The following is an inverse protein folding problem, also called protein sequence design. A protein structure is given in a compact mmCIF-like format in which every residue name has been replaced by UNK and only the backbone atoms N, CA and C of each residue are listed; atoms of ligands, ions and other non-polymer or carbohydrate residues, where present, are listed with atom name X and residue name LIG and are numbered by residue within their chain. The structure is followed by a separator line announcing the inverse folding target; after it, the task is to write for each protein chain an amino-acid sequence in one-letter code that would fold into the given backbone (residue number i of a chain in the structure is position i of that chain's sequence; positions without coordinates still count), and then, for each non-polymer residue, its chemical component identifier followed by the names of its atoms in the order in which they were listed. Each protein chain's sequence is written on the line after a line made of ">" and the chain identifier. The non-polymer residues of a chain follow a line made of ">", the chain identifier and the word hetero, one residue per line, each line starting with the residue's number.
data_IF_217679689468
#
_entry.id   IF_217679689468
#
_cell.length_a   1.000
_cell.length_b   1.000
_cell.length_c   1.000
_cell.angle_alpha   90.00
_cell.angle_beta   90.00
_cell.angle_gamma   90.00
#
_symmetry.space_group_name_H-M   'P 1'
#
loop_
_entity.id
_entity.type
_entity.pdbx_description
1 polymer ?
#
# COMPACT_ATOMS: atom_id res chain seq x y z
N UNK A 1 11.88 5.97 22.36
CA UNK A 1 12.26 5.48 21.21
C UNK A 1 12.96 6.63 20.95
N UNK A 2 13.87 5.75 20.08
CA UNK A 2 15.49 6.30 19.63
C UNK A 2 15.16 7.73 18.87
N UNK A 3 15.85 8.74 18.86
CA UNK A 3 16.08 10.33 18.79
C UNK A 3 15.60 10.00 16.61
N UNK A 4 16.56 8.97 16.34
CA UNK A 4 16.74 8.76 14.87
C UNK A 4 14.92 8.10 14.32
N UNK A 5 14.50 7.17 14.76
CA UNK A 5 13.49 6.44 14.60
C UNK A 5 12.05 7.95 14.55
N UNK A 6 12.86 8.92 15.69
CA UNK A 6 11.32 9.99 15.72
C UNK A 6 11.75 11.06 14.38
N UNK A 7 13.06 11.24 13.81
CA UNK A 7 13.08 11.92 13.10
C UNK A 7 12.69 11.53 11.92
N UNK A 8 12.95 10.00 11.28
CA UNK A 8 12.52 9.30 9.90
C UNK A 8 11.14 9.40 9.82
N UNK A 9 10.43 9.12 11.43
CA UNK A 9 8.69 9.28 11.11
C UNK A 9 8.42 11.09 10.90
N UNK A 10 9.01 11.96 11.27
CA UNK A 10 8.75 13.34 11.45
C UNK A 10 8.77 13.41 9.98
N UNK A 11 9.60 12.97 8.93
CA UNK A 11 10.03 13.42 7.46
C UNK A 11 9.00 13.06 6.65
N UNK A 12 8.37 11.45 7.19
CA UNK A 12 7.84 10.82 6.13
C UNK A 12 6.66 11.41 5.43
N UNK A 13 5.70 12.50 6.01
CA UNK A 13 4.54 13.07 5.63
C UNK A 13 5.57 13.85 4.27
N UNK A 14 6.43 14.61 4.24
CA UNK A 14 7.62 15.12 3.16
C UNK A 14 7.62 14.80 1.95
N UNK A 15 7.45 13.04 2.09
CA UNK A 15 7.96 12.54 0.87
C UNK A 15 6.65 12.64 -0.38
N UNK A 16 7.43 12.64 -1.41
CA UNK A 16 6.03 12.33 -2.70
C UNK A 16 5.36 11.25 -2.83
N UNK A 17 4.56 10.84 -2.82
CA UNK A 17 3.57 9.56 -2.94
C UNK A 17 4.27 8.62 -3.93
N UNK A 18 5.20 9.07 -4.92
CA UNK A 18 6.00 8.04 -6.01
C UNK A 18 7.28 7.76 -5.16
N UNK A 19 7.81 8.36 -4.29
CA UNK A 19 8.77 8.10 -3.51
C UNK A 19 8.14 6.39 -2.56
N UNK A 20 6.97 6.65 -2.02
CA UNK A 20 6.47 5.61 -0.93
C UNK A 20 6.17 4.58 -2.11
N UNK A 21 5.17 4.77 -3.25
CA UNK A 21 5.20 3.93 -4.27
C UNK A 21 6.02 2.24 -4.45
N UNK A 22 7.09 3.18 -4.69
CA UNK A 22 8.44 2.88 -4.90
C UNK A 22 8.58 1.22 -3.77
N UNK A 23 8.72 1.57 -2.68
CA UNK A 23 8.54 0.94 -1.40
C UNK A 23 7.18 -0.23 -1.37
N UNK A 24 6.37 0.68 -1.20
CA UNK A 24 4.93 -0.24 -0.83
C UNK A 24 4.34 -0.58 -2.58
N UNK A 25 4.75 -0.57 -3.34
CA UNK A 25 4.08 -1.54 -4.67
C UNK A 25 4.59 -3.14 -4.54
N UNK A 26 5.21 -3.70 -3.49
CA UNK A 26 5.69 -4.93 -3.61
C UNK A 26 4.18 -5.64 -2.62
N UNK A 27 4.06 -5.09 -1.44
CA UNK A 27 2.90 -5.10 -0.54
C UNK A 27 1.42 -4.83 -1.20
N UNK A 28 1.21 -3.75 -2.12
CA UNK A 28 -0.13 -3.13 -2.49
C UNK A 28 -0.30 -3.49 -3.27
N UNK A 29 -1.52 -3.60 -3.97
CA UNK A 29 -1.74 -3.91 -5.58
C UNK A 29 -1.94 -3.18 -6.21
N UNK A 30 -2.39 -1.75 -6.14
CA UNK A 30 -2.41 -0.57 -6.07
C UNK A 30 -3.60 0.31 -4.96
N UNK A 31 -3.75 1.66 -6.03
CA UNK A 31 -4.32 2.74 -4.88
C UNK A 31 -5.97 2.46 -5.52
N UNK A 32 -6.96 1.80 -6.21
CA UNK A 32 -7.98 1.58 -6.68
C UNK A 32 -8.16 0.19 -6.46
N UNK A 33 -9.60 -0.17 -7.08
CA UNK A 33 -10.49 -1.49 -6.96
C UNK A 33 -9.89 -1.88 -8.16
N UNK A 34 -9.89 -1.70 -8.98
CA UNK A 34 -9.49 -2.12 -10.40
C UNK A 34 -7.99 -2.08 -10.51
N UNK A 35 -7.00 -1.76 -9.92
CA UNK A 35 -5.67 -2.00 -9.87
C UNK A 35 -5.58 -3.71 -8.88
N UNK A 36 -6.43 -3.09 -8.32
CA UNK A 36 -6.16 -4.75 -7.16
C UNK A 36 -6.96 -6.19 -7.90
N UNK A 37 -7.67 -5.88 -9.01
CA UNK A 37 -8.60 -6.96 -9.51
C UNK A 37 -7.55 -7.25 -10.78
N UNK A 38 -6.74 -6.50 -11.60
CA UNK A 38 -5.89 -6.82 -12.46
C UNK A 38 -5.00 -7.35 -11.93
N UNK A 39 -4.40 -7.24 -10.29
CA UNK A 39 -3.38 -7.82 -9.97
C UNK A 39 -3.58 -9.40 -9.71
N UNK A 40 -4.95 -9.50 -9.13
CA UNK A 40 -5.76 -10.92 -9.25
C UNK A 40 -5.64 -11.80 -10.22
N UNK A 41 -6.27 -11.12 -11.50
CA UNK A 41 -6.76 -11.47 -12.71
C UNK A 41 -5.23 -12.45 -12.84
N UNK A 42 -3.83 -11.80 -12.84
CA UNK A 42 -2.43 -11.89 -12.82
C UNK A 42 -2.54 -13.30 -12.55
N UNK A 43 -2.44 -13.31 -11.51
CA UNK A 43 -2.40 -14.47 -9.98
C UNK A 43 -3.21 -15.38 -10.84
N UNK A 44 -4.38 -15.64 -10.50
CA UNK A 44 -5.14 -16.05 -11.40
C UNK A 44 -4.91 -17.41 -12.23
N UNK A 45 -4.35 -16.40 -13.37
CA UNK A 45 -3.36 -17.26 -14.83
C UNK A 45 -2.57 -18.01 -14.34
N UNK A 46 -1.97 -17.89 -13.12
CA UNK A 46 -0.75 -18.53 -12.71
C UNK A 46 -1.23 -19.53 -11.63
N UNK A 47 -2.35 -19.60 -11.90
CA UNK A 47 -3.34 -20.82 -10.11
C UNK A 47 -3.06 -20.56 -9.28
N UNK A 48 -3.31 -19.13 -9.15
CA UNK A 48 -3.02 -18.34 -7.57
C UNK A 48 -4.08 -18.01 -7.19
N UNK A 49 -4.72 -18.60 -6.03
CA UNK A 49 -5.86 -18.00 -5.01
C UNK A 49 -5.31 -16.84 -4.42
N UNK A 50 -5.93 -16.16 -4.48
CA UNK A 50 -5.42 -14.75 -3.59
C UNK A 50 -7.03 -14.03 -2.79
N UNK A 51 -6.72 -13.57 -1.82
CA UNK A 51 -7.82 -12.75 -0.80
C UNK A 51 -7.43 -11.08 -0.73
N UNK A 52 -8.34 -10.42 -1.21
CA UNK A 52 -8.28 -9.14 -1.48
C UNK A 52 -8.71 -8.34 0.10
N UNK A 53 -7.48 -7.89 1.00
CA UNK A 53 -7.39 -6.52 1.68
C UNK A 53 -7.90 -5.41 1.49
N UNK A 54 -8.65 -4.61 1.96
CA UNK A 54 -8.97 -3.31 1.49
C UNK A 54 -8.69 -2.58 2.21
N UNK A 55 -6.88 -1.76 2.50
CA UNK A 55 -6.56 -0.57 3.19
C UNK A 55 -7.03 0.05 3.60
N UNK A 56 -8.00 0.62 4.80
CA UNK A 56 -8.31 1.63 5.15
C UNK A 56 -7.84 3.02 5.30
N UNK A 57 -8.09 3.82 5.16
CA UNK A 57 -7.73 5.45 5.74
C UNK A 57 -8.58 5.39 7.24
N UNK A 58 -7.99 6.13 8.25
CA UNK A 58 -8.25 6.12 9.37
C UNK A 58 -9.76 6.85 9.66
N UNK A 59 -10.66 6.15 9.69
CA UNK A 59 -11.71 6.32 9.20
C UNK A 59 -12.63 7.38 10.36
N UNK A 60 -12.73 8.50 9.97
CA UNK A 60 -12.89 10.07 10.66
C UNK A 60 -14.36 10.11 11.39
N UNK A 61 -15.34 8.93 10.79
CA UNK A 61 -16.70 9.17 10.88
C UNK A 61 -17.26 8.26 10.15
N UNK A 62 -18.80 7.65 11.18
CA UNK A 62 -19.48 6.48 10.41
C UNK A 62 -20.34 6.87 8.88
#
# INVERSE_FOLDING_TARGET
>A
MNLFNSAVVAILPLLPKSFVSLFSGRYIAGETLEDAVKTIIQLNKQNIMATQDLLGENITRK
#
